data_IF_604985331415
#
_entry.id   IF_604985331415
#
_cell.length_a   1.000
_cell.length_b   1.000
_cell.length_c   1.000
_cell.angle_alpha   90.00
_cell.angle_beta   90.00
_cell.angle_gamma   90.00
#
_symmetry.space_group_name_H-M   'P 1'
#
loop_
_entity.id
_entity.type
_entity.pdbx_description
1 polymer ?
#
# COMPACT_ATOMS: atom_id res chain seq x y z
N UNK A 1 7.49 -10.57 21.05
CA UNK A 1 8.30 -10.14 20.97
C UNK A 1 8.05 -9.13 20.23
N UNK A 2 8.65 -8.37 20.52
CA UNK A 2 8.38 -6.61 19.78
C UNK A 2 9.18 -6.53 18.30
N UNK A 3 8.65 -6.08 16.99
CA UNK A 3 8.76 -6.06 16.33
C UNK A 3 9.47 -4.71 15.90
N UNK A 4 11.36 -5.17 15.69
CA UNK A 4 11.96 -4.01 15.51
C UNK A 4 11.78 -2.86 14.74
N UNK A 5 12.06 -1.62 14.57
CA UNK A 5 11.66 -0.83 13.48
C UNK A 5 12.86 -0.68 12.46
N UNK A 6 12.61 -0.78 11.62
CA UNK A 6 13.88 -0.61 10.34
C UNK A 6 14.63 0.30 10.47
N UNK A 7 15.85 0.03 10.30
CA UNK A 7 17.13 1.20 10.66
C UNK A 7 17.75 1.77 9.23
N UNK A 8 17.35 1.32 7.87
CA UNK A 8 17.36 1.42 6.72
C UNK A 8 16.18 1.92 6.04
N UNK A 9 16.63 2.69 5.01
CA UNK A 9 15.60 3.15 3.92
C UNK A 9 15.04 2.17 2.93
N UNK A 10 13.85 2.82 2.29
CA UNK A 10 12.76 1.17 2.29
C UNK A 10 11.65 1.28 2.79
N UNK A 11 10.46 0.43 1.98
CA UNK A 11 9.54 -0.20 2.03
C UNK A 11 9.67 -1.18 2.69
N UNK A 12 8.83 -1.51 4.16
CA UNK A 12 9.18 -2.62 4.90
C UNK A 12 7.66 -3.24 5.30
N UNK A 13 6.96 -4.41 4.87
CA UNK A 13 6.14 -4.92 5.34
C UNK A 13 6.57 -5.51 6.20
N UNK A 14 5.80 -5.59 7.44
CA UNK A 14 5.93 -6.04 9.12
C UNK A 14 4.72 -6.08 9.66
N UNK A 15 3.95 -7.63 9.85
CA UNK A 15 3.23 -7.83 9.57
C UNK A 15 1.75 -7.37 9.70
N UNK A 16 1.01 -6.47 10.14
CA UNK A 16 -0.06 -5.96 9.12
C UNK A 16 0.35 -4.45 9.23
N UNK A 17 1.67 -3.81 9.22
CA UNK A 17 2.30 -2.38 8.99
C UNK A 17 3.17 -1.98 7.90
N UNK A 18 2.87 -1.03 7.35
CA UNK A 18 4.23 -1.12 5.98
C UNK A 18 4.72 0.31 6.28
N UNK A 19 5.96 -0.02 6.35
CA UNK A 19 6.99 1.40 6.92
C UNK A 19 7.76 1.86 5.60
N UNK A 20 7.82 2.93 5.69
CA UNK A 20 8.27 3.86 4.78
C UNK A 20 9.05 4.92 5.05
N UNK A 21 10.43 4.27 4.65
CA UNK A 21 11.20 5.13 6.17
C UNK A 21 12.29 5.66 4.55
N UNK A 22 12.35 7.07 5.16
CA UNK A 22 12.98 7.88 4.47
C UNK A 22 12.71 8.35 3.14
N UNK A 23 13.05 9.67 2.43
CA UNK A 23 12.57 10.45 1.22
C UNK A 23 11.77 9.48 0.28
N UNK A 24 12.48 8.65 -0.55
CA UNK A 24 12.38 7.87 -1.82
C UNK A 24 10.66 7.09 -1.33
N UNK A 25 10.76 6.28 0.40
CA UNK A 25 9.66 5.62 0.23
C UNK A 25 8.60 6.34 0.03
N UNK A 26 8.65 7.56 1.54
CA UNK A 26 8.04 8.11 2.08
C UNK A 26 7.32 8.79 0.52
N UNK A 27 8.12 9.18 -0.33
CA UNK A 27 7.57 9.79 -1.62
C UNK A 27 6.89 8.93 -2.29
N UNK A 28 7.06 7.39 -2.73
CA UNK A 28 6.52 6.09 -3.46
C UNK A 28 4.99 5.97 -2.72
N UNK A 29 4.96 5.89 -1.30
CA UNK A 29 3.99 5.27 -0.26
C UNK A 29 3.11 6.66 -0.39
N UNK A 30 3.44 7.61 -0.57
CA UNK A 30 2.30 9.12 -0.74
C UNK A 30 1.70 9.30 -1.97
N UNK A 31 2.59 9.24 -2.19
CA UNK A 31 1.97 9.72 -3.93
C UNK A 31 0.53 8.18 -4.07
N UNK A 32 1.28 7.07 -3.68
CA UNK A 32 0.43 5.83 -4.21
C UNK A 32 -1.23 6.09 -3.38
N UNK A 33 -0.90 7.04 -1.99
CA UNK A 33 -2.47 7.43 -1.54
C UNK A 33 -2.61 8.45 -2.02
N UNK A 34 -2.35 9.20 -2.25
CA UNK A 34 -2.65 10.98 -2.21
C UNK A 34 -3.43 11.19 -4.07
N UNK A 35 -4.55 10.15 -3.30
CA UNK A 35 -5.74 9.93 -5.18
C UNK A 35 -6.87 9.29 -4.32
N UNK A 36 -8.38 10.23 -4.02
CA UNK A 36 -9.37 9.89 -4.09
C UNK A 36 -9.72 9.05 -4.26
N UNK A 37 -9.32 8.45 -5.81
CA UNK A 37 -10.04 7.42 -5.93
C UNK A 37 -9.58 6.24 -5.82
N UNK A 38 -7.93 6.24 -5.57
CA UNK A 38 -7.10 4.89 -4.76
C UNK A 38 -7.36 5.06 -3.36
N UNK A 39 -8.00 6.28 -2.85
CA UNK A 39 -8.85 6.23 -1.01
C UNK A 39 -9.88 5.49 -0.83
N UNK A 40 -10.60 5.30 -1.98
CA UNK A 40 -11.90 4.88 -2.29
C UNK A 40 -11.77 3.04 -2.61
N UNK A 41 -11.22 3.08 -3.21
CA UNK A 41 -10.66 1.60 -3.28
C UNK A 41 -9.90 1.15 -2.17
N UNK A 42 -9.15 1.34 -1.40
CA UNK A 42 -9.02 0.90 -0.44
C UNK A 42 -9.68 1.23 0.84
N UNK A 43 -10.68 1.64 1.29
CA UNK A 43 -11.78 1.59 1.61
C UNK A 43 -12.81 0.38 1.18
N UNK A 44 -13.00 0.00 0.03
CA UNK A 44 -13.79 -0.98 -0.48
C UNK A 44 -13.03 -2.33 0.20
N UNK A 45 -11.86 -2.19 -0.16
CA UNK A 45 -10.50 -3.58 0.34
C UNK A 45 -10.35 -3.74 2.14
N UNK A 46 -10.78 -2.45 2.93
CA UNK A 46 -10.48 -2.98 3.71
C UNK A 46 -11.77 -3.80 4.60
N UNK A 47 -12.79 -4.31 3.82
CA UNK A 47 -13.90 -4.96 4.25
C UNK A 47 -13.64 -6.84 3.80
N UNK A 48 -12.85 -6.50 3.03
CA UNK A 48 -11.96 -8.26 2.14
C UNK A 48 -11.70 -7.95 0.80
N UNK A 49 -10.92 -9.40 0.26
CA UNK A 49 -10.64 -9.13 -1.16
C UNK A 49 -12.13 -8.99 -1.80
N UNK A 50 -11.49 -8.70 -3.03
CA UNK A 50 -12.59 -7.53 -3.86
C UNK A 50 -12.29 -8.27 -5.46
N UNK A 51 -12.98 -8.55 -6.01
CA UNK A 51 -12.71 -8.59 -7.63
C UNK A 51 -12.68 -7.41 -8.40
N UNK A 52 -11.49 -7.41 -9.37
CA UNK A 52 -11.43 -6.32 -9.83
C UNK A 52 -12.47 -5.35 -10.62
N UNK A 53 -13.64 -6.71 -10.86
CA UNK A 53 -14.77 -5.94 -12.27
C UNK A 53 -15.77 -5.29 -10.76
N UNK A 54 -16.32 -5.91 -9.34
CA UNK A 54 -17.08 -5.26 -8.51
C UNK A 54 -16.45 -4.42 -8.29
N UNK A 55 -14.72 -3.62 -7.86
CA UNK A 55 -14.04 -2.83 -7.46
C UNK A 55 -14.62 -1.36 -8.68
N UNK A 56 -14.60 -1.76 -10.05
CA UNK A 56 -14.69 -1.24 -10.84
C UNK A 56 -15.94 -0.24 -10.84
N UNK A 57 -17.19 -1.48 -10.39
CA UNK A 57 -18.73 -1.04 -10.58
C UNK A 57 -18.68 -0.07 -9.34
N UNK A 58 -18.27 -0.44 -8.02
CA UNK A 58 -18.59 0.42 -6.86
C UNK A 58 -17.92 1.79 -6.67
N UNK A 59 -16.94 2.12 -7.77
CA UNK A 59 -16.06 3.45 -7.74
C UNK A 59 -16.53 4.22 -8.92
N UNK A 60 -17.69 3.22 -10.27
CA UNK A 60 -17.85 3.91 -10.83
C UNK A 60 -16.95 4.18 -11.99
N UNK A 61 -15.77 3.17 -12.26
CA UNK A 61 -14.98 3.73 -13.66
C UNK A 61 -14.82 2.51 -13.86
N UNK A 62 -13.51 2.94 -15.28
CA UNK A 62 -13.98 1.31 -16.18
C UNK A 62 -12.71 0.58 -15.37
N UNK A 63 -12.88 -0.68 -15.66
CA UNK A 63 -11.75 -2.05 -15.54
C UNK A 63 -10.58 -1.50 -15.95
N UNK A 64 -9.88 -0.74 -17.30
CA UNK A 64 -8.60 -0.49 -17.46
C UNK A 64 -8.59 1.09 -15.99
N UNK A 65 -9.22 1.83 -15.57
CA UNK A 65 -8.65 2.51 -14.95
C UNK A 65 -8.35 1.92 -13.43
N UNK A 66 -9.19 1.29 -12.87
CA UNK A 66 -9.51 0.64 -12.05
C UNK A 66 -7.67 -0.32 -11.75
N UNK A 67 -7.95 -0.76 -12.92
CA UNK A 67 -6.43 -1.96 -12.85
C UNK A 67 -5.37 -0.90 -12.62
N UNK A 68 -5.26 0.53 -13.21
CA UNK A 68 -3.96 1.31 -13.02
C UNK A 68 -3.71 1.48 -11.81
N UNK A 69 -5.04 1.85 -11.30
CA UNK A 69 -5.15 2.37 -10.36
C UNK A 69 -4.79 1.63 -9.15
N UNK A 70 -4.63 0.35 -9.31
CA UNK A 70 -4.24 -1.03 -8.01
C UNK A 70 -2.95 -1.05 -8.15
N UNK A 71 -2.29 -0.87 -9.84
CA UNK A 71 -0.95 -0.91 -9.83
C UNK A 71 -0.13 -0.36 -9.20
N UNK A 72 -0.79 1.01 -9.04
CA UNK A 72 0.19 1.95 -8.20
C UNK A 72 0.18 1.78 -6.59
N UNK A 73 -0.83 0.94 -6.10
CA UNK A 73 -1.64 0.50 -4.59
C UNK A 73 -0.17 -0.75 -4.53
N UNK A 74 -0.05 -1.99 -5.65
CA UNK A 74 0.54 -3.13 -5.48
C UNK A 74 2.08 -2.46 -5.72
N UNK A 75 2.44 -1.49 -6.70
CA UNK A 75 3.97 -0.92 -6.58
C UNK A 75 4.39 -0.13 -5.11
N UNK A 76 3.48 -0.12 -4.50
CA UNK A 76 3.76 0.45 -3.14
C UNK A 76 3.89 -0.42 -2.11
N UNK A 77 3.40 -1.67 -2.24
CA UNK A 77 3.16 -2.51 -1.11
C UNK A 77 2.00 -2.55 -0.66
N UNK A 78 1.14 -1.93 -0.81
CA UNK A 78 -0.43 -1.97 0.04
C UNK A 78 -0.89 -2.56 -0.37
N UNK A 79 -1.21 -3.19 -1.85
CA UNK A 79 -2.50 -4.34 -2.22
C UNK A 79 -1.28 -5.41 -2.70
N UNK A 80 -2.19 -5.98 -2.77
CA UNK A 80 -2.02 -7.71 -3.29
C UNK A 80 -3.03 -8.00 -4.49
N UNK A 81 -2.35 -8.75 -5.10
CA UNK A 81 -3.55 -9.60 -6.59
C UNK A 81 -3.07 -10.97 -6.50
N UNK A 82 -4.30 -11.27 -6.96
CA UNK A 82 -4.33 -12.68 -7.15
C UNK A 82 -5.36 -13.14 -8.17
N UNK A 83 -5.13 -14.36 -9.02
CA UNK A 83 -6.18 -14.96 -10.18
C UNK A 83 -6.69 -15.82 -9.50
N UNK A 84 -8.36 -16.30 -9.55
CA UNK A 84 -8.62 -16.92 -9.40
C UNK A 84 -10.08 -17.53 -10.49
N UNK A 85 -9.95 -18.79 -10.64
CA UNK A 85 -11.10 -19.22 -12.02
C UNK A 85 -12.48 -18.82 -11.58
N UNK A 86 -13.53 -18.28 -12.43
CA UNK A 86 -14.29 -17.47 -12.24
C UNK A 86 -15.31 -18.40 -13.22
N UNK A 87 -16.90 -17.40 -13.27
CA UNK A 87 -17.92 -18.48 -14.33
C UNK A 87 -17.12 -18.19 -15.63
N UNK A 88 -16.46 -16.74 -16.24
CA UNK A 88 -16.23 -15.88 -17.07
C UNK A 88 -14.97 -16.20 -17.35
N UNK A 89 -14.18 -17.33 -17.16
CA UNK A 89 -12.65 -17.18 -17.20
C UNK A 89 -11.87 -16.60 -15.62
N UNK A 90 -11.06 -16.21 -15.58
CA UNK A 90 -10.09 -15.79 -14.53
C UNK A 90 -10.49 -14.77 -13.66
N UNK A 91 -11.01 -14.46 -12.51
CA UNK A 91 -10.83 -13.30 -11.92
C UNK A 91 -9.60 -12.29 -11.29
N UNK A 92 -9.46 -11.83 -10.82
CA UNK A 92 -7.98 -11.07 -10.18
C UNK A 92 -9.02 -10.07 -8.84
N UNK A 93 -8.62 -11.07 -8.36
CA UNK A 93 -8.57 -10.17 -6.61
C UNK A 93 -7.61 -9.91 -6.53
N UNK A 94 -8.18 -8.48 -5.75
CA UNK A 94 -7.30 -7.95 -5.10
C UNK A 94 -7.66 -7.76 -3.37
N UNK A 95 -6.65 -7.70 -2.73
CA UNK A 95 -6.73 -7.55 -1.12
C UNK A 95 -5.95 -6.59 -0.32
N UNK A 96 -5.77 -6.13 1.08
CA UNK A 96 -4.85 -5.39 1.71
C UNK A 96 -3.82 -6.76 1.65
N UNK A 97 -2.88 -5.63 1.51
CA UNK A 97 -1.30 -6.48 2.30
C UNK A 97 -1.44 -5.75 3.68
N UNK A 98 -1.25 -4.85 4.22
CA UNK A 98 -1.37 -4.31 5.41
C UNK A 98 -2.70 -3.55 5.37
N UNK A 99 -2.73 -3.22 6.73
CA UNK A 99 -3.89 -2.11 7.96
C UNK A 99 -3.49 -0.84 7.27
N UNK A 100 -1.74 -0.94 8.48
CA UNK A 100 -1.64 0.58 8.76
C UNK A 100 0.11 0.70 8.51
N UNK A 101 -0.12 2.32 7.87
CA UNK A 101 0.93 2.79 6.93
C UNK A 101 1.75 3.55 8.25
N UNK A 102 3.39 3.41 7.93
CA UNK A 102 3.97 4.14 9.22
C UNK A 102 5.05 5.14 8.01
N UNK A 103 4.73 6.05 8.10
CA UNK A 103 6.09 7.54 7.15
C UNK A 103 7.39 8.05 8.36
N UNK A 104 8.54 7.18 8.27
CA UNK A 104 9.41 7.30 9.49
C UNK A 104 10.58 8.62 8.09
N UNK A 105 10.16 9.31 8.53
CA UNK A 105 11.76 10.80 8.03
C UNK A 105 13.15 10.27 8.34
N UNK A 106 13.32 9.57 9.17
CA UNK A 106 14.47 9.10 9.48
C UNK A 106 14.67 7.73 9.59
N UNK A 107 15.80 6.69 9.24
CA UNK A 107 15.84 5.45 9.87
C UNK A 107 16.37 5.53 11.63
N UNK A 108 15.93 4.34 12.15
CA UNK A 108 15.87 4.17 13.38
C UNK A 108 14.95 4.74 14.57
N UNK A 109 14.34 5.70 13.57
CA UNK A 109 13.19 6.69 14.84
C UNK A 109 14.30 8.02 15.50
N UNK A 110 14.17 8.67 16.55
CA UNK A 110 14.34 9.59 17.13
C UNK A 110 16.14 9.48 17.58
N UNK A 111 16.71 8.15 17.98
CA UNK A 111 17.90 8.17 18.57
C UNK A 111 18.86 8.38 17.20
N UNK A 112 18.64 7.76 16.05
CA UNK A 112 19.27 7.81 14.90
C UNK A 112 19.11 9.53 14.25
N UNK A 113 18.30 9.94 14.26
CA UNK A 113 17.49 11.50 13.96
C UNK A 113 18.84 12.24 15.03
N UNK A 114 18.83 11.99 16.37
CA UNK A 114 19.86 12.83 17.29
C UNK A 114 21.57 12.70 16.73
N UNK A 115 21.78 11.22 16.36
CA UNK A 115 22.98 10.78 15.88
C UNK A 115 23.61 11.68 14.79
N UNK A 116 22.75 11.87 14.08
CA UNK A 116 22.87 12.48 12.13
C UNK A 116 22.75 13.78 12.47
N UNK A 117 22.58 14.33 13.82
CA UNK A 117 22.18 15.88 14.29
C UNK A 117 23.78 16.66 13.84
N UNK A 118 23.85 17.46 12.64
CA UNK A 118 25.04 18.44 12.03
C UNK A 118 24.57 19.08 13.07
N UNK A 119 25.83 19.95 13.42
CA UNK A 119 26.23 21.12 13.96
C UNK A 119 26.28 22.56 13.07
#
# INVERSE_FOLDING_TARGET
>A
MEESVPTKEGIYPRGDTLYAVGPRAIAKVSSALASESRAKILAILQKGPTDLEDIAMMVNQSKANVSSQIRKLEDAGIVKSRYVPGQRGIKKVVELTVHKIVLMISPGGPESAEQTKVS
#
